data_IF_893053666519
#
_entry.id   IF_893053666519
#
_cell.length_a   1.000
_cell.length_b   1.000
_cell.length_c   1.000
_cell.angle_alpha   90.00
_cell.angle_beta   90.00
_cell.angle_gamma   90.00
#
_symmetry.space_group_name_H-M   'P 1'
#
loop_
_entity.id
_entity.type
_entity.pdbx_description
1 polymer ?
#
# COMPACT_ATOMS: atom_id res chain seq x y z
N UNK A 1 -14.80 -10.73 -16.82
CA UNK A 1 -15.23 -9.39 -17.73
C UNK A 1 -13.98 -9.57 -18.96
N UNK A 2 -14.24 -9.30 -19.91
CA UNK A 2 -13.07 -9.23 -21.00
C UNK A 2 -13.60 -9.42 -22.28
N UNK A 3 -13.27 -8.69 -23.61
CA UNK A 3 -13.19 -8.58 -24.71
C UNK A 3 -13.40 -7.22 -25.31
N UNK A 4 -14.04 -7.18 -26.60
CA UNK A 4 -14.01 -5.86 -27.49
C UNK A 4 -15.04 -4.67 -27.11
N UNK A 5 -15.25 -3.97 -26.86
CA UNK A 5 -15.57 -2.45 -26.63
C UNK A 5 -16.11 -1.58 -27.97
N UNK A 6 -17.19 -1.79 -28.69
CA UNK A 6 -17.19 -1.48 -30.09
C UNK A 6 -18.23 -0.11 -30.03
N UNK A 7 -19.04 -0.01 -28.80
CA UNK A 7 -19.81 1.26 -28.88
C UNK A 7 -20.32 1.36 -27.45
N UNK A 8 -20.96 1.83 -26.73
CA UNK A 8 -21.28 2.83 -25.07
C UNK A 8 -21.41 1.32 -24.51
N UNK A 9 -20.02 0.82 -23.42
CA UNK A 9 -20.41 -0.09 -22.44
C UNK A 9 -20.51 0.60 -21.13
N UNK A 10 -21.27 0.90 -20.31
CA UNK A 10 -21.48 1.53 -18.63
C UNK A 10 -21.45 -0.15 -17.56
N UNK A 11 -20.24 -0.23 -17.13
CA UNK A 11 -20.35 -1.33 -16.10
C UNK A 11 -20.99 -1.09 -14.40
N UNK A 12 -21.64 -1.99 -13.90
CA UNK A 12 -21.94 -1.29 -12.77
C UNK A 12 -21.10 -1.28 -11.31
N UNK A 13 -21.04 -0.80 -10.21
CA UNK A 13 -20.30 -0.74 -9.52
C UNK A 13 -20.16 -2.02 -8.51
N UNK A 14 -19.13 -3.01 -8.34
CA UNK A 14 -18.75 -3.86 -8.26
C UNK A 14 -16.96 -4.56 -7.84
N UNK A 15 -17.20 -5.46 -8.07
CA UNK A 15 -15.64 -6.26 -8.48
C UNK A 15 -15.83 -7.09 -9.50
N UNK A 16 -14.75 -6.93 -10.19
CA UNK A 16 -14.65 -7.88 -11.28
C UNK A 16 -13.09 -8.55 -12.10
N UNK A 17 -13.38 -9.99 -12.23
CA UNK A 17 -12.47 -10.33 -12.14
C UNK A 17 -11.85 -10.47 -14.18
N UNK A 18 -11.02 -9.78 -14.27
CA UNK A 18 -10.89 -9.47 -16.28
C UNK A 18 -9.86 -10.81 -15.88
N UNK A 19 -10.69 -11.36 -17.37
CA UNK A 19 -9.54 -12.89 -17.66
C UNK A 19 -9.49 -12.67 -19.02
N UNK A 20 -9.98 -11.95 -19.78
CA UNK A 20 -9.09 -11.66 -21.39
C UNK A 20 -8.91 -10.01 -21.74
N UNK A 21 -8.46 -9.47 -22.61
CA UNK A 21 -7.97 -8.21 -23.09
C UNK A 21 -9.47 -7.87 -22.78
N UNK A 22 -9.33 -6.35 -22.34
CA UNK A 22 -10.29 -5.46 -22.91
C UNK A 22 -9.72 -4.38 -23.84
N UNK A 23 -10.59 -4.45 -24.90
CA UNK A 23 -10.33 -3.56 -26.17
C UNK A 23 -11.38 -2.57 -26.48
N UNK A 24 -10.70 -1.44 -26.08
CA UNK A 24 -11.85 -0.16 -26.29
C UNK A 24 -11.03 0.02 -27.62
N UNK A 25 -12.64 0.27 -28.83
CA UNK A 25 -12.20 0.65 -30.06
C UNK A 25 -12.15 1.90 -30.07
N UNK A 26 -12.02 2.72 -31.18
CA UNK A 26 -11.74 4.32 -31.59
C UNK A 26 -13.31 4.94 -31.12
N UNK A 27 -14.43 4.03 -31.93
CA UNK A 27 -15.61 4.47 -31.40
C UNK A 27 -16.34 4.02 -29.91
N UNK A 28 -15.23 3.61 -29.11
CA UNK A 28 -16.11 2.77 -28.39
C UNK A 28 -16.00 3.37 -27.01
N UNK A 29 -16.83 3.16 -25.91
CA UNK A 29 -17.37 3.81 -24.54
C UNK A 29 -17.15 2.60 -23.35
N UNK A 30 -16.12 3.03 -22.72
CA UNK A 30 -16.27 2.07 -21.26
C UNK A 30 -16.65 3.32 -20.37
N UNK A 31 -17.68 2.91 -19.71
CA UNK A 31 -17.87 3.99 -18.41
C UNK A 31 -18.04 3.06 -17.14
N UNK A 32 -16.74 3.35 -16.02
CA UNK A 32 -16.59 2.65 -15.04
C UNK A 32 -17.23 3.48 -14.19
N UNK A 33 -17.89 2.75 -13.06
CA UNK A 33 -18.45 3.93 -11.86
C UNK A 33 -17.22 3.80 -10.58
N UNK A 34 -17.07 5.17 -9.94
CA UNK A 34 -16.70 5.27 -8.52
C UNK A 34 -16.61 3.76 -7.78
N UNK A 35 -16.17 3.35 -7.44
CA UNK A 35 -15.94 2.27 -6.17
C UNK A 35 -15.79 0.84 -6.92
N UNK A 36 -15.74 0.76 -8.30
CA UNK A 36 -15.41 -0.57 -8.99
C UNK A 36 -14.10 -0.90 -9.19
N UNK A 37 -14.09 -2.12 -8.86
CA UNK A 37 -12.49 -2.76 -8.78
C UNK A 37 -12.59 -3.64 -9.75
N UNK A 38 -11.62 -3.37 -11.02
CA UNK A 38 -11.08 -4.50 -11.93
C UNK A 38 -10.04 -5.24 -11.83
N UNK A 39 -9.85 -6.83 -11.76
CA UNK A 39 -8.82 -7.23 -11.44
C UNK A 39 -8.42 -8.37 -12.55
N UNK A 40 -7.20 -8.07 -12.94
CA UNK A 40 -6.91 -8.72 -13.78
C UNK A 40 -5.90 -9.84 -13.64
N UNK A 41 -6.23 -11.22 -14.77
CA UNK A 41 -5.38 -12.23 -14.15
C UNK A 41 -4.12 -11.67 -15.08
N UNK A 42 -3.17 -12.64 -14.68
CA UNK A 42 -1.75 -12.18 -15.26
C UNK A 42 -1.79 -12.44 -16.34
N UNK A 43 -0.87 -11.13 -17.09
CA UNK A 43 -0.66 -10.94 -18.77
C UNK A 43 -2.03 -10.86 -19.17
N UNK A 44 -2.91 -10.40 -18.69
CA UNK A 44 -4.36 -9.74 -19.32
C UNK A 44 -3.70 -7.99 -18.87
N UNK A 45 -4.32 -7.54 -19.74
CA UNK A 45 -4.54 -5.85 -19.91
C UNK A 45 -6.06 -5.43 -20.57
N UNK A 46 -5.74 -3.90 -20.53
CA UNK A 46 -6.74 -3.29 -21.35
C UNK A 46 -5.84 -1.75 -22.78
N UNK A 47 -6.45 -2.40 -23.42
CA UNK A 47 -6.18 -1.09 -24.65
C UNK A 47 -6.91 -0.59 -24.91
N UNK A 48 -6.87 1.38 -25.26
CA UNK A 48 -7.86 1.91 -25.58
C UNK A 48 -7.40 2.76 -26.31
N UNK A 49 -7.81 2.50 -27.40
CA UNK A 49 -8.38 3.39 -29.12
C UNK A 49 -9.49 4.22 -28.59
N UNK A 50 -10.26 4.37 -27.69
CA UNK A 50 -11.33 4.97 -27.70
C UNK A 50 -11.88 5.97 -27.14
N UNK A 51 -12.65 5.76 -26.20
CA UNK A 51 -13.04 6.78 -24.63
C UNK A 51 -13.16 5.49 -23.34
N UNK A 52 -12.40 5.85 -22.41
CA UNK A 52 -12.85 5.12 -21.12
C UNK A 52 -13.21 6.55 -20.06
N UNK A 53 -14.26 6.18 -19.26
CA UNK A 53 -14.93 7.80 -18.78
C UNK A 53 -15.45 6.76 -17.07
N UNK A 54 -15.18 7.44 -16.27
CA UNK A 54 -15.57 6.96 -14.77
C UNK A 54 -16.83 8.32 -14.44
N UNK A 55 -17.86 7.71 -13.78
CA UNK A 55 -18.69 8.32 -13.37
C UNK A 55 -19.12 8.29 -11.73
N UNK A 56 -19.49 8.96 -10.69
CA UNK A 56 -20.15 8.60 -9.45
C UNK A 56 -19.17 9.78 -8.54
N UNK A 57 -19.43 9.29 -7.18
CA UNK A 57 -18.62 10.11 -6.16
C UNK A 57 -16.80 10.36 -6.09
N UNK A 58 -16.25 11.53 -5.96
CA UNK A 58 -14.85 11.59 -6.00
C UNK A 58 -14.52 10.80 -4.60
N UNK A 59 -15.22 10.03 -3.42
CA UNK A 59 -14.64 9.26 -2.28
C UNK A 59 -14.26 7.89 -2.61
N UNK A 60 -14.78 7.11 -3.30
CA UNK A 60 -14.80 6.15 -4.02
C UNK A 60 -13.83 5.92 -5.04
N UNK A 61 -12.93 5.25 -5.21
CA UNK A 61 -11.76 5.47 -6.34
C UNK A 61 -12.09 4.33 -7.29
N UNK A 62 -12.15 3.91 -8.46
CA UNK A 62 -11.48 3.04 -9.76
C UNK A 62 -10.78 2.51 -9.40
N UNK A 63 -10.38 1.08 -9.31
CA UNK A 63 -9.20 0.34 -8.55
C UNK A 63 -9.20 -0.35 -9.68
N UNK A 64 -7.45 -0.89 -10.29
CA UNK A 64 -7.14 -1.63 -11.33
C UNK A 64 -6.35 -2.46 -10.69
N UNK A 65 -6.43 -4.06 -10.48
CA UNK A 65 -5.68 -4.67 -9.66
C UNK A 65 -4.97 -5.71 -10.05
N UNK A 66 -4.09 -6.69 -9.63
CA UNK A 66 -4.45 -8.45 -10.04
C UNK A 66 -5.34 -9.00 -9.73
N UNK A 67 -5.83 -10.03 -10.15
CA UNK A 67 -7.10 -11.00 -9.97
C UNK A 67 -6.46 -12.09 -8.47
N UNK A 68 -7.40 -11.90 -7.31
CA UNK A 68 -6.85 -11.98 -5.98
C UNK A 68 -6.48 -11.04 -4.91
N UNK A 69 -6.29 -9.93 -5.42
CA UNK A 69 -6.31 -8.72 -4.78
C UNK A 69 -7.22 -8.57 -3.49
N UNK A 70 -8.05 -8.62 -4.07
CA UNK A 70 -9.49 -8.29 -3.05
C UNK A 70 -9.72 -9.40 -1.66
N UNK A 71 -9.51 -10.50 -2.36
CA UNK A 71 -9.76 -11.87 -1.25
C UNK A 71 -8.82 -11.65 -0.46
N UNK A 72 -7.38 -11.43 -0.71
CA UNK A 72 -6.76 -11.22 0.18
C UNK A 72 -6.41 -10.01 1.15
N UNK A 73 -6.84 -9.12 0.73
CA UNK A 73 -7.16 -7.73 1.60
C UNK A 73 -8.34 -8.10 2.92
N UNK A 74 -9.52 -8.32 1.83
CA UNK A 74 -10.62 -9.04 2.99
C UNK A 74 -10.05 -9.84 4.22
N UNK A 75 -9.04 -10.98 3.42
CA UNK A 75 -8.64 -12.14 4.76
C UNK A 75 -7.95 -11.64 5.68
N UNK A 76 -6.89 -10.69 5.22
CA UNK A 76 -6.10 -9.82 6.28
C UNK A 76 -6.68 -8.60 7.42
N UNK A 77 -7.86 -8.46 6.64
CA UNK A 77 -9.13 -7.48 7.65
C UNK A 77 -9.47 -8.21 8.68
N UNK A 78 -9.82 -9.27 8.64
CA UNK A 78 -10.56 -10.17 9.29
C UNK A 78 -9.29 -10.88 10.59
N UNK A 79 -8.02 -11.05 9.78
CA UNK A 79 -7.42 -11.49 10.53
C UNK A 79 -6.68 -11.07 11.79
N UNK A 80 -6.54 -9.29 11.31
CA UNK A 80 -6.08 -7.95 11.96
C UNK A 80 -7.64 -7.66 12.77
N UNK A 81 -8.70 -8.00 12.58
CA UNK A 81 -9.67 -7.77 13.33
C UNK A 81 -9.86 -8.85 14.70
N UNK A 82 -9.36 -9.86 14.31
CA UNK A 82 -9.54 -11.35 14.88
C UNK A 82 -8.30 -10.92 16.22
N UNK A 83 -7.01 -10.27 15.23
CA UNK A 83 -6.15 -10.31 16.28
C UNK A 83 -6.00 -8.84 17.69
N UNK A 84 -6.97 -8.01 17.18
CA UNK A 84 -7.29 -6.81 18.34
C UNK A 84 -8.70 -7.63 19.03
N UNK A 85 -9.29 -8.36 18.64
CA UNK A 85 -10.13 -9.20 19.51
C UNK A 85 -9.78 -10.13 20.81
N UNK A 86 -8.27 -10.79 19.97
CA UNK A 86 -7.18 -11.85 21.17
C UNK A 86 -6.59 -10.63 22.30
N UNK A 87 -6.02 -9.54 21.30
CA UNK A 87 -5.36 -8.61 22.34
C UNK A 87 -6.17 -8.10 23.39
N UNK A 88 -7.21 -8.24 23.14
CA UNK A 88 -8.51 -7.46 24.07
C UNK A 88 -8.81 -8.21 25.19
N UNK A 89 -8.96 -9.82 24.57
CA UNK A 89 -9.54 -10.82 25.04
C UNK A 89 -8.10 -11.11 26.65
N UNK A 90 -6.92 -11.20 26.27
CA UNK A 90 -5.78 -11.71 27.06
C UNK A 90 -5.75 -10.37 28.00
N UNK A 91 -6.09 -9.25 27.82
CA UNK A 91 -6.15 -7.99 28.94
C UNK A 91 -6.86 -8.32 30.00
N UNK A 92 -8.08 -9.08 29.14
CA UNK A 92 -9.30 -9.36 30.58
C UNK A 92 -8.77 -10.19 31.03
N UNK A 93 -7.98 -11.76 30.71
CA UNK A 93 -7.67 -12.75 31.27
C UNK A 93 -6.62 -12.23 32.34
N UNK A 94 -5.90 -10.91 32.03
CA UNK A 94 -4.87 -10.65 33.25
C UNK A 94 -5.40 -9.59 34.18
N UNK A 95 -6.88 -9.71 34.52
CA UNK A 95 -7.43 -9.25 35.35
C UNK A 95 -8.14 -9.59 36.38
N UNK A 96 -8.09 -11.11 36.32
CA UNK A 96 -8.37 -11.81 37.61
C UNK A 96 -6.77 -11.63 38.66
N UNK A 97 -7.17 -11.14 39.55
CA UNK A 97 -6.26 -10.63 40.69
C UNK A 97 -6.04 -12.07 41.71
N UNK A 98 -5.03 -12.59 41.48
CA UNK A 98 -4.18 -13.31 41.87
C UNK A 98 -2.48 -12.92 42.38
N UNK A 99 -2.63 -12.57 43.41
CA UNK A 99 -1.35 -11.70 43.73
C UNK A 99 -0.24 -10.95 43.08
N UNK A 100 -0.05 -10.28 43.27
CA UNK A 100 1.33 -9.85 42.45
C UNK A 100 2.94 -10.25 42.87
N UNK A 101 2.94 -11.24 42.32
CA UNK A 101 4.94 -11.41 43.27
C UNK A 101 5.71 -10.90 42.81
N UNK A 102 5.76 -9.59 42.99
CA UNK A 102 6.98 -8.85 43.20
C UNK A 102 9.03 -9.28 42.84
N UNK A 103 9.07 -10.42 42.73
CA UNK A 103 9.81 -11.25 42.69
C UNK A 103 10.56 -11.44 41.24
N UNK A 104 9.04 -11.58 40.19
CA UNK A 104 8.99 -11.82 39.30
C UNK A 104 8.93 -10.87 38.06
N UNK A 105 8.83 -9.73 38.80
CA UNK A 105 8.77 -8.86 37.69
C UNK A 105 10.37 -8.13 37.38
N UNK A 106 11.14 -8.45 38.08
CA UNK A 106 12.56 -7.83 38.03
C UNK A 106 13.15 -8.81 36.67
N UNK A 107 12.91 -10.73 36.59
CA UNK A 107 13.41 -11.10 35.64
C UNK A 107 12.72 -10.71 34.33
N UNK A 108 11.74 -10.54 34.27
CA UNK A 108 10.91 -10.18 32.77
C UNK A 108 11.34 -8.67 32.28
N UNK A 109 11.53 -8.13 33.25
CA UNK A 109 12.30 -6.67 32.93
C UNK A 109 13.87 -6.90 32.17
N UNK A 110 14.67 -7.64 32.32
CA UNK A 110 16.05 -8.00 31.75
C UNK A 110 16.09 -8.59 30.37
N UNK A 111 14.42 -9.04 30.29
CA UNK A 111 14.54 -9.24 28.51
C UNK A 111 13.75 -8.63 27.87
N UNK A 112 13.62 -7.25 28.24
CA UNK A 112 12.53 -6.63 27.25
C UNK A 112 13.74 -5.63 26.63
N UNK A 113 15.12 -5.76 27.13
CA UNK A 113 16.30 -5.18 26.32
C UNK A 113 17.05 -5.57 25.31
N UNK A 114 16.24 -6.83 24.94
CA UNK A 114 17.02 -7.95 23.68
C UNK A 114 16.27 -7.26 22.14
N UNK A 115 14.44 -6.23 22.47
CA UNK A 115 14.34 -5.36 21.48
C UNK A 115 14.97 -4.50 21.07
N UNK A 116 16.61 -4.56 20.66
CA UNK A 116 16.99 -4.14 19.80
C UNK A 116 16.23 -3.99 18.54
N UNK A 117 15.19 -2.34 18.57
CA UNK A 117 15.15 -1.94 17.16
C UNK A 117 15.93 -2.26 15.92
N UNK A 118 15.29 -3.39 14.90
CA UNK A 118 15.84 -3.61 13.95
C UNK A 118 16.39 -2.18 13.35
N UNK A 119 18.02 -3.04 13.15
CA UNK A 119 18.31 -1.32 12.31
C UNK A 119 17.97 -0.94 10.90
N UNK A 120 16.78 -0.54 11.22
CA UNK A 120 16.12 -0.17 9.89
C UNK A 120 16.67 1.38 9.47
N UNK A 121 17.81 1.03 8.19
CA UNK A 121 18.17 2.79 7.55
C UNK A 121 17.66 2.39 6.39
N UNK A 122 17.40 3.97 6.17
CA UNK A 122 16.64 4.92 5.66
C UNK A 122 17.45 5.53 4.74
N UNK A 123 17.72 5.76 3.73
CA UNK A 123 17.95 6.81 2.70
C UNK A 123 16.95 7.64 1.19
N UNK A 124 17.49 8.39 0.79
CA UNK A 124 16.48 9.07 -0.34
C UNK A 124 17.57 9.10 -1.41
N UNK A 125 17.06 8.96 -2.66
CA UNK A 125 17.82 9.17 -3.99
C UNK A 125 17.02 9.38 -4.94
N UNK A 126 17.64 9.69 -5.58
CA UNK A 126 17.19 10.45 -7.24
C UNK A 126 16.84 11.76 -7.26
N UNK A 127 16.52 12.27 -5.81
CA UNK A 127 16.10 14.16 -5.46
C UNK A 127 17.58 14.95 -6.32
N UNK A 128 16.72 16.00 -6.51
CA UNK A 128 17.26 17.07 -6.56
C UNK A 128 18.61 17.41 -5.91
N UNK A 129 17.98 17.19 -4.10
CA UNK A 129 19.11 17.21 -2.87
C UNK A 129 18.61 16.34 -1.87
N UNK A 130 19.39 16.58 -1.04
CA UNK A 130 19.51 15.45 0.57
C UNK A 130 18.22 15.49 1.07
N UNK A 131 17.08 16.10 0.45
CA UNK A 131 15.77 16.73 1.12
C UNK A 131 14.64 16.37 0.80
N UNK A 132 14.90 15.50 -0.43
CA UNK A 132 14.14 14.86 -1.96
C UNK A 132 14.55 13.50 -1.93
N UNK A 133 13.52 12.88 -2.90
CA UNK A 133 13.97 11.47 -3.20
C UNK A 133 13.34 10.45 -2.85
N UNK A 134 13.15 8.95 -3.79
CA UNK A 134 12.89 8.11 -3.49
C UNK A 134 13.83 7.53 -2.21
N UNK A 135 12.20 6.64 -1.26
CA UNK A 135 12.85 6.55 -0.40
C UNK A 135 13.26 5.06 -0.50
N UNK A 136 14.50 4.44 -0.16
CA UNK A 136 15.05 3.67 -0.02
C UNK A 136 15.35 2.86 1.73
N UNK A 137 14.93 1.67 1.96
CA UNK A 137 14.92 0.88 3.22
C UNK A 137 15.97 -0.26 3.29
N UNK A 138 16.68 -0.42 4.28
CA UNK A 138 17.90 -1.31 4.70
C UNK A 138 16.69 -2.52 5.51
N UNK A 139 16.66 -3.92 4.79
CA UNK A 139 16.28 -4.86 5.54
C UNK A 139 17.05 -5.86 5.27
N UNK A 140 17.68 -6.28 6.12
CA UNK A 140 18.63 -7.92 6.20
C UNK A 140 19.19 -8.32 5.63
N UNK A 141 18.67 -7.88 4.37
CA UNK A 141 18.61 -8.90 2.96
C UNK A 141 18.99 -7.41 1.58
N UNK A 142 19.27 -6.35 1.88
CA UNK A 142 19.61 -5.53 1.00
C UNK A 142 18.95 -4.27 1.22
N UNK A 143 19.14 -3.36 0.39
CA UNK A 143 18.43 -1.98 -0.32
C UNK A 143 17.25 -2.25 -0.79
N UNK A 144 16.19 -2.13 -0.62
CA UNK A 144 14.61 -2.43 -1.15
C UNK A 144 13.71 -0.94 -1.60
N UNK A 145 13.13 -0.89 -2.55
CA UNK A 145 11.74 0.53 -2.02
C UNK A 145 10.56 -0.02 -1.79
N UNK A 146 9.98 1.04 -1.39
CA UNK A 146 8.93 1.13 -0.60
C UNK A 146 7.94 1.02 -1.64
N UNK A 147 6.77 0.19 -1.57
CA UNK A 147 5.32 0.52 -2.45
C UNK A 147 4.59 1.55 -2.15
N UNK A 148 4.27 2.66 -3.10
CA UNK A 148 3.29 3.83 -3.13
C UNK A 148 2.42 3.25 -2.62
N UNK A 149 1.48 1.85 -2.04
CA UNK A 149 0.24 1.61 -1.92
C UNK A 149 0.11 1.91 -0.25
N UNK A 150 -0.87 2.92 -0.12
CA UNK A 150 -1.01 3.17 1.51
C UNK A 150 0.00 4.13 1.84
N UNK A 151 0.70 4.40 1.25
CA UNK A 151 1.68 5.80 1.44
C UNK A 151 0.92 7.19 1.76
N UNK A 152 1.28 7.61 3.10
CA UNK A 152 0.61 9.03 3.44
C UNK A 152 1.69 9.76 3.90
N UNK A 153 1.13 10.59 4.49
CA UNK A 153 1.49 11.70 5.46
C UNK A 153 2.53 11.70 6.37
N UNK A 154 1.67 11.09 7.04
CA UNK A 154 2.01 10.15 8.86
C UNK A 154 3.43 9.04 8.51
N UNK A 155 3.43 8.35 7.05
CA UNK A 155 4.64 7.60 6.97
C UNK A 155 5.18 7.94 5.97
N UNK A 156 5.19 9.14 5.55
CA UNK A 156 6.50 10.17 5.12
C UNK A 156 6.86 11.27 6.33
N UNK A 157 5.92 11.19 7.18
CA UNK A 157 6.88 12.03 8.61
C UNK A 157 7.08 11.39 9.38
N UNK A 158 7.52 9.83 9.75
CA UNK A 158 8.72 8.68 10.31
C UNK A 158 9.40 8.79 9.28
N UNK A 159 9.66 8.59 7.68
CA UNK A 159 10.56 8.70 7.15
C UNK A 159 11.72 9.99 7.18
N UNK A 160 11.10 10.98 7.21
CA UNK A 160 11.87 12.01 7.81
C UNK A 160 12.39 12.27 8.97
N UNK A 161 11.79 11.38 9.62
CA UNK A 161 12.19 11.77 11.34
C UNK A 161 13.30 10.62 11.37
N UNK A 162 13.60 9.68 10.89
CA UNK A 162 14.56 8.57 10.84
C UNK A 162 15.94 9.09 9.97
N UNK A 163 15.90 10.02 9.18
CA UNK A 163 16.50 10.85 8.17
C UNK A 163 16.97 11.76 9.10
N UNK A 164 16.11 12.42 10.66
CA UNK A 164 16.74 13.21 10.85
C UNK A 164 16.15 14.91 10.62
N UNK A 165 15.25 14.86 9.52
CA UNK A 165 14.44 16.19 9.20
C UNK A 165 13.03 16.00 9.41
N UNK A 166 12.41 16.90 9.39
CA UNK A 166 10.72 17.70 9.64
C UNK A 166 10.31 17.91 8.48
N UNK A 167 9.35 16.81 8.10
CA UNK A 167 8.41 16.81 7.17
C UNK A 167 7.62 18.33 6.84
N UNK A 168 7.86 18.38 5.74
CA UNK A 168 6.73 19.68 5.11
C UNK A 168 5.58 19.16 4.36
N UNK A 169 4.28 19.74 5.18
CA UNK A 169 2.99 18.66 4.41
C UNK A 169 2.50 19.14 3.53
N UNK A 170 2.96 19.93 2.78
CA UNK A 170 2.96 20.44 1.60
C UNK A 170 4.04 19.78 0.28
N UNK A 171 5.15 19.15 0.40
CA UNK A 171 5.87 18.57 -0.55
C UNK A 171 6.74 16.89 0.41
N UNK A 172 5.11 16.38 0.83
CA UNK A 172 5.63 15.15 0.98
C UNK A 172 5.70 13.98 0.07
N UNK A 173 5.19 14.12 -1.16
CA UNK A 173 4.49 13.37 -1.83
C UNK A 173 4.85 13.96 -3.36
N UNK A 174 6.11 13.29 -3.94
CA UNK A 174 6.97 13.63 -5.30
C UNK A 174 6.15 12.35 -6.41
N UNK A 175 5.82 12.50 -7.29
CA UNK A 175 5.11 11.48 -8.06
C UNK A 175 6.87 11.12 -9.03
N UNK A 176 6.50 9.59 -9.47
CA UNK A 176 7.56 8.86 -10.12
C UNK A 176 7.81 9.98 -11.48
N UNK A 177 7.52 10.55 -11.92
CA UNK A 177 7.74 11.62 -13.50
C UNK A 177 8.43 13.17 -12.48
N UNK A 178 8.28 13.29 -11.65
CA UNK A 178 8.92 14.91 -10.45
C UNK A 178 10.84 14.22 -10.07
N UNK A 179 11.30 13.13 -10.33
CA UNK A 179 12.33 12.52 -9.59
C UNK A 179 13.39 13.66 -10.93
N UNK A 180 14.30 14.19 -10.49
CA UNK A 180 15.22 15.00 -11.93
C UNK A 180 16.11 13.91 -12.08
N UNK A 181 16.66 12.64 -11.69
CA UNK A 181 17.60 12.05 -11.79
C UNK A 181 17.07 10.41 -11.68
N UNK A 182 17.17 9.79 -13.32
CA UNK A 182 16.32 8.29 -13.36
C UNK A 182 17.12 7.68 -12.07
N UNK A 183 16.23 7.04 -11.09
CA UNK A 183 16.62 5.89 -10.39
C UNK A 183 15.89 4.31 -11.24
N UNK A 184 15.66 4.84 -12.69
CA UNK A 184 15.26 3.18 -13.43
C UNK A 184 16.67 2.69 -14.21
N UNK A 185 17.71 2.80 -14.11
CA UNK A 185 18.67 1.96 -14.92
C UNK A 185 20.19 1.97 -13.63
N UNK A 186 20.17 2.93 -12.55
CA UNK A 186 21.03 1.94 -11.60
C UNK A 186 20.48 0.91 -10.64
N UNK A 187 21.33 -0.15 -10.85
CA UNK A 187 21.11 -1.76 -10.32
C UNK A 187 20.99 -1.33 -8.90
N UNK A 188 20.03 -2.09 -8.40
CA UNK A 188 19.70 -2.69 -6.87
C UNK A 188 20.69 -3.26 -6.59
N UNK A 189 21.92 -2.95 -6.19
CA UNK A 189 23.11 -3.45 -5.44
C UNK A 189 23.13 -2.96 -3.76
#
# INVERSE_FOLDING_TARGET
IGGEVNGHVVLEEGVYTVNRDIYVHNTGRLTIPFGTVLEFKESIGIMVAGLIQSEGSKDAKVKFTLAGTTAIIEEQRRIEEQRRLDALNNIVEETTLDEVNIGELTERTTNLTDFAPPDVRVKLVGGKDALEGRLMVYSGSGWGTVCMHGWTEGTAAVACQQLNYVLKPDDWLLLPGELLREGVDSPIV
#
